data_IF_318847509802
#
_entry.id   IF_318847509802
#
_cell.length_a   1.000
_cell.length_b   1.000
_cell.length_c   1.000
_cell.angle_alpha   90.00
_cell.angle_beta   90.00
_cell.angle_gamma   90.00
#
_symmetry.space_group_name_H-M   'P 1'
#
loop_
_entity.id
_entity.type
_entity.pdbx_description
1 polymer ?
#
# COMPACT_ATOMS: atom_id res chain seq x y z
N UNK A 1 -28.78 -22.10 -6.88
CA UNK A 1 -27.75 -20.89 -8.07
C UNK A 1 -26.66 -20.28 -6.83
N UNK A 2 -25.54 -20.88 -6.94
CA UNK A 2 -24.25 -19.92 -6.13
C UNK A 2 -24.15 -18.93 -7.16
N UNK A 3 -24.44 -17.67 -6.50
CA UNK A 3 -23.94 -16.59 -7.31
C UNK A 3 -22.71 -16.36 -7.23
N UNK A 4 -21.75 -15.84 -8.04
CA UNK A 4 -20.51 -16.08 -8.44
C UNK A 4 -19.97 -15.12 -6.73
N UNK A 5 -18.51 -15.40 -6.44
CA UNK A 5 -18.48 -14.96 -5.53
C UNK A 5 -17.60 -13.41 -5.73
N UNK A 6 -17.80 -13.11 -7.12
CA UNK A 6 -17.45 -11.91 -7.32
C UNK A 6 -18.24 -10.28 -7.23
N UNK A 7 -19.72 -10.64 -7.40
CA UNK A 7 -20.58 -9.48 -7.22
C UNK A 7 -20.67 -8.93 -5.97
N UNK A 8 -20.37 -9.46 -5.01
CA UNK A 8 -20.01 -8.83 -3.67
C UNK A 8 -19.85 -7.74 -2.98
N UNK A 9 -18.06 -7.72 -3.59
CA UNK A 9 -17.35 -6.67 -3.48
C UNK A 9 -17.59 -5.33 -4.75
N UNK A 10 -17.63 -5.91 -5.76
CA UNK A 10 -18.11 -5.16 -7.19
C UNK A 10 -19.07 -4.09 -6.45
N UNK A 11 -20.14 -4.30 -6.41
CA UNK A 11 -21.53 -3.51 -5.94
C UNK A 11 -21.02 -2.24 -5.17
N UNK A 12 -20.26 -3.01 -3.81
CA UNK A 12 -20.36 -1.84 -2.95
C UNK A 12 -19.00 -1.10 -3.42
N UNK A 13 -17.79 -1.37 -4.11
CA UNK A 13 -16.90 -0.12 -4.29
C UNK A 13 -17.39 0.13 -5.16
N UNK A 14 -18.43 0.33 -6.32
CA UNK A 14 -19.02 0.98 -7.24
C UNK A 14 -19.81 2.24 -6.66
N UNK A 15 -20.37 2.22 -5.61
CA UNK A 15 -21.01 3.16 -5.08
C UNK A 15 -20.49 4.59 -4.49
N UNK A 16 -18.91 4.31 -4.80
CA UNK A 16 -17.84 5.09 -4.85
C UNK A 16 -18.12 6.54 -5.46
N UNK A 17 -18.28 5.98 -6.74
CA UNK A 17 -18.55 7.25 -7.72
C UNK A 17 -19.88 7.86 -7.57
N UNK A 18 -21.23 7.33 -7.49
CA UNK A 18 -22.39 8.47 -7.36
C UNK A 18 -21.68 8.76 -5.85
N UNK A 19 -21.01 8.53 -4.68
CA UNK A 19 -21.05 9.14 -3.73
C UNK A 19 -19.85 10.45 -3.51
N UNK A 20 -19.15 9.97 -4.64
CA UNK A 20 -17.83 10.92 -4.83
C UNK A 20 -18.22 12.18 -5.22
N UNK A 21 -19.27 11.98 -6.35
CA UNK A 21 -20.28 13.27 -7.37
C UNK A 21 -21.21 13.85 -5.98
N UNK A 22 -21.92 13.30 -5.43
CA UNK A 22 -22.98 13.50 -4.34
C UNK A 22 -22.06 14.83 -3.64
N UNK A 23 -20.95 14.24 -2.48
CA UNK A 23 -20.31 14.50 -1.92
C UNK A 23 -19.66 15.95 -2.43
N UNK A 24 -19.07 16.08 -3.47
CA UNK A 24 -18.13 17.42 -4.02
C UNK A 24 -19.69 18.54 -4.26
N UNK A 25 -21.10 18.07 -4.81
CA UNK A 25 -21.79 19.10 -5.18
C UNK A 25 -22.19 19.55 -3.62
N UNK A 26 -22.35 18.92 -2.50
CA UNK A 26 -22.24 19.59 -1.11
C UNK A 26 -21.20 19.89 -0.31
N UNK A 27 -20.12 19.71 -0.50
CA UNK A 27 -19.23 20.04 -0.12
C UNK A 27 -18.86 21.77 -0.61
N UNK A 28 -19.07 22.40 -1.72
CA UNK A 28 -19.06 23.16 -2.44
C UNK A 28 -20.35 24.37 -1.73
N UNK A 29 -20.86 23.86 -0.48
CA UNK A 29 -21.83 24.68 0.65
C UNK A 29 -21.53 23.92 1.97
N UNK A 30 -20.44 23.53 2.40
CA UNK A 30 -20.62 23.15 3.60
C UNK A 30 -18.95 23.52 4.41
N UNK A 31 -19.40 23.76 5.97
CA UNK A 31 -18.15 23.94 6.50
C UNK A 31 -17.33 22.56 7.30
N UNK A 32 -16.04 22.60 7.01
CA UNK A 32 -15.15 21.45 7.31
C UNK A 32 -15.89 20.73 8.00
N UNK A 33 -16.12 20.66 9.31
CA UNK A 33 -16.97 20.11 10.72
C UNK A 33 -18.02 19.05 9.80
N UNK A 34 -19.24 19.88 8.90
CA UNK A 34 -20.19 18.74 7.92
C UNK A 34 -19.40 17.92 7.07
N UNK A 35 -18.49 18.43 6.42
CA UNK A 35 -17.83 17.45 5.77
C UNK A 35 -16.94 16.47 6.15
N UNK A 36 -16.69 16.61 7.52
CA UNK A 36 -16.02 15.42 8.20
C UNK A 36 -17.22 14.27 8.83
N UNK A 37 -18.73 14.91 9.10
CA UNK A 37 -19.32 14.29 9.43
C UNK A 37 -20.24 13.56 8.63
N UNK A 38 -20.29 14.03 7.58
CA UNK A 38 -20.90 13.04 5.96
C UNK A 38 -19.63 12.08 5.43
N UNK A 39 -18.57 12.09 5.70
CA UNK A 39 -17.63 11.37 5.32
C UNK A 39 -17.61 9.93 6.32
N UNK A 40 -17.83 10.55 7.95
CA UNK A 40 -18.47 8.89 8.72
C UNK A 40 -19.92 8.55 8.70
N UNK A 41 -20.83 9.38 8.11
CA UNK A 41 -21.72 9.05 7.78
C UNK A 41 -22.30 8.03 6.34
N UNK A 42 -21.12 8.09 5.22
CA UNK A 42 -20.79 7.29 4.13
C UNK A 42 -19.82 6.17 4.52
N UNK A 43 -19.07 6.17 5.47
CA UNK A 43 -18.39 4.88 5.90
C UNK A 43 -19.34 4.12 7.02
N UNK A 44 -20.52 4.11 7.50
CA UNK A 44 -21.30 4.35 8.29
C UNK A 44 -22.56 2.99 7.47
N UNK A 45 -22.78 3.88 6.52
CA UNK A 45 -23.80 3.62 5.86
C UNK A 45 -23.44 2.47 4.95
N UNK A 46 -21.69 2.44 4.61
CA UNK A 46 -21.12 1.58 3.64
C UNK A 46 -20.99 -0.11 4.49
N UNK A 47 -20.60 0.44 5.69
CA UNK A 47 -20.79 -0.87 6.67
C UNK A 47 -22.01 -1.70 7.06
N UNK A 48 -23.12 -1.02 6.81
CA UNK A 48 -24.45 -1.33 6.91
C UNK A 48 -24.89 -2.12 6.04
N UNK A 49 -24.33 -1.69 4.73
CA UNK A 49 -24.71 -2.01 3.44
C UNK A 49 -24.08 -3.34 3.75
N UNK A 50 -23.20 -3.60 3.55
CA UNK A 50 -21.91 -4.79 3.89
C UNK A 50 -22.46 -5.75 4.78
N UNK A 51 -23.33 -5.69 6.01
CA UNK A 51 -23.46 -6.47 7.08
C UNK A 51 -24.94 -6.72 6.58
N UNK A 52 -25.92 -5.90 5.71
CA UNK A 52 -27.04 -6.62 5.03
C UNK A 52 -26.72 -7.36 3.64
N UNK A 53 -25.88 -6.73 2.91
CA UNK A 53 -25.56 -7.52 1.67
C UNK A 53 -24.88 -8.93 1.88
N UNK A 54 -23.83 -9.37 2.57
CA UNK A 54 -23.11 -10.30 2.77
C UNK A 54 -23.69 -11.48 3.75
N UNK A 55 -25.03 -11.03 4.44
CA UNK A 55 -25.24 -11.79 5.40
C UNK A 55 -24.39 -12.59 6.46
N UNK A 56 -24.66 -13.21 7.46
CA UNK A 56 -24.02 -13.26 8.43
C UNK A 56 -22.45 -14.69 8.26
N UNK A 57 -23.25 -15.19 6.86
CA UNK A 57 -21.61 -16.06 7.07
C UNK A 57 -20.62 -15.70 6.29
N UNK A 58 -20.70 -14.10 5.46
CA UNK A 58 -19.39 -13.70 4.79
C UNK A 58 -18.05 -12.70 6.16
N UNK A 59 -19.01 -12.88 7.43
CA UNK A 59 -18.44 -12.52 8.38
C UNK A 59 -17.75 -13.25 9.43
N UNK A 60 -17.55 -14.28 9.03
CA UNK A 60 -16.53 -15.37 9.86
C UNK A 60 -15.22 -15.00 9.59
N UNK A 61 -15.18 -14.02 8.44
CA UNK A 61 -13.79 -13.45 8.30
C UNK A 61 -13.64 -11.91 8.28
N UNK A 62 -13.14 -11.51 9.91
CA UNK A 62 -13.29 -10.14 9.73
C UNK A 62 -12.67 -9.28 8.81
N UNK A 63 -11.63 -9.74 7.93
CA UNK A 63 -11.00 -8.87 7.09
C UNK A 63 -11.75 -8.47 5.51
N UNK A 64 -12.51 -9.75 5.58
CA UNK A 64 -13.53 -9.01 4.42
C UNK A 64 -14.06 -8.04 4.64
N UNK A 65 -14.87 -7.42 5.62
CA UNK A 65 -14.86 -6.18 5.61
C UNK A 65 -14.12 -5.33 5.56
N UNK A 66 -12.77 -5.66 5.86
CA UNK A 66 -11.30 -4.66 5.47
C UNK A 66 -11.56 -4.02 4.43
N UNK A 67 -11.36 -5.45 3.58
CA UNK A 67 -11.14 -5.44 2.00
C UNK A 67 -12.26 -4.87 1.01
N UNK A 68 -13.30 -4.80 1.18
CA UNK A 68 -14.72 -4.19 1.08
C UNK A 68 -14.58 -3.00 1.19
N UNK A 69 -14.37 -2.09 2.50
CA UNK A 69 -14.40 -0.74 2.48
C UNK A 69 -13.36 -0.32 1.67
N UNK A 70 -12.11 -1.15 1.87
CA UNK A 70 -10.58 -0.79 1.24
C UNK A 70 -10.51 -0.76 -0.06
N UNK A 71 -11.46 -1.21 -0.63
CA UNK A 71 -11.76 -1.29 -1.97
C UNK A 71 -13.03 -0.33 -2.71
N UNK A 72 -13.74 0.34 -1.92
CA UNK A 72 -14.53 1.21 -1.91
C UNK A 72 -13.78 2.32 -1.74
N UNK A 73 -12.78 2.99 -1.05
CA UNK A 73 -11.74 3.85 -0.97
C UNK A 73 -11.22 3.66 -2.22
N UNK A 74 -10.31 3.28 -2.79
CA UNK A 74 -9.55 2.87 -3.96
C UNK A 74 -10.19 3.41 -5.54
N UNK A 75 -11.51 2.81 -5.16
CA UNK A 75 -12.55 3.90 -6.23
C UNK A 75 -12.45 5.22 -6.25
N UNK A 76 -12.49 5.71 -4.86
CA UNK A 76 -12.61 6.85 -4.35
C UNK A 76 -11.23 7.59 -5.27
N UNK A 77 -10.19 6.93 -4.57
CA UNK A 77 -8.43 7.31 -4.89
C UNK A 77 -8.16 7.35 -6.72
N UNK A 78 -9.02 6.63 -6.92
CA UNK A 78 -8.73 6.43 -8.84
C UNK A 78 -10.01 7.64 -9.43
N UNK A 79 -10.64 7.76 -8.52
CA UNK A 79 -11.47 9.22 -9.35
C UNK A 79 -11.02 10.28 -9.25
N UNK A 80 -9.84 10.60 -7.95
CA UNK A 80 -9.21 11.68 -7.21
C UNK A 80 -8.20 11.75 -8.29
N UNK A 81 -7.24 10.68 -8.86
CA UNK A 81 -6.04 11.24 -10.00
C UNK A 81 -6.62 11.10 -11.38
N UNK A 82 -7.71 10.22 -11.74
CA UNK A 82 -8.21 10.65 -13.29
C UNK A 82 -8.72 12.06 -12.95
N UNK A 83 -9.19 12.95 -12.08
CA UNK A 83 -9.86 14.40 -12.41
C UNK A 83 -8.66 15.26 -12.21
N UNK A 84 -7.83 15.24 -10.81
CA UNK A 84 -6.21 15.91 -11.10
C UNK A 84 -5.78 15.90 -12.53
N UNK A 85 -5.24 14.66 -13.31
CA UNK A 85 -5.03 14.67 -14.53
C UNK A 85 -6.09 15.54 -15.75
N UNK A 86 -7.14 15.49 -15.48
CA UNK A 86 -8.70 16.19 -16.38
C UNK A 86 -8.58 15.43 -16.74
N UNK A 87 -8.64 13.71 -17.15
CA UNK A 87 -9.44 12.95 -17.52
C UNK A 87 -10.90 13.10 -17.53
N UNK A 88 -11.86 13.27 -16.13
CA UNK A 88 -12.92 13.23 -15.82
C UNK A 88 -12.83 14.80 -14.93
N UNK A 89 -14.60 15.38 -15.01
CA UNK A 89 -14.80 16.15 -13.73
C UNK A 89 -15.22 16.28 -12.92
N UNK A 90 -15.95 17.25 -11.97
CA UNK A 90 -16.75 17.50 -10.75
C UNK A 90 -17.07 16.11 -10.10
N UNK A 91 -16.47 15.36 -9.45
CA UNK A 91 -16.57 14.47 -8.62
C UNK A 91 -15.39 14.62 -7.50
N UNK A 92 -14.98 15.20 -7.36
CA UNK A 92 -13.88 15.20 -5.93
C UNK A 92 -13.07 16.76 -5.87
N UNK A 93 -13.30 17.68 -7.03
CA UNK A 93 -12.59 18.80 -7.05
C UNK A 93 -12.44 19.87 -5.58
N UNK A 94 -13.55 19.78 -4.82
CA UNK A 94 -13.68 20.89 -3.93
C UNK A 94 -13.13 20.32 -2.64
N UNK A 95 -13.43 18.48 -2.35
CA UNK A 95 -13.15 17.82 -1.57
C UNK A 95 -11.29 17.89 -1.18
N UNK A 96 -10.54 17.39 -2.53
CA UNK A 96 -9.01 17.64 -2.80
C UNK A 96 -8.54 18.84 -2.50
N UNK A 97 -8.94 20.06 -2.77
CA UNK A 97 -8.58 21.16 -2.82
C UNK A 97 -8.76 21.91 -1.25
N UNK A 98 -10.08 21.50 -0.65
CA UNK A 98 -9.77 22.68 0.43
C UNK A 98 -9.99 20.97 1.81
N UNK A 99 -9.93 20.13 1.65
CA UNK A 99 -10.00 18.59 2.61
C UNK A 99 -8.48 18.46 2.51
N UNK A 100 -7.98 18.05 1.16
CA UNK A 100 -6.76 17.08 0.90
C UNK A 100 -5.66 17.46 -0.07
N UNK A 101 -5.18 18.50 0.51
CA UNK A 101 -4.51 18.99 -1.18
C UNK A 101 -3.42 18.51 -0.99
N UNK A 102 -2.75 17.85 -0.18
CA UNK A 102 -1.65 16.96 -0.69
C UNK A 102 -1.62 15.40 -1.38
N UNK A 103 -3.03 15.23 -1.82
CA UNK A 103 -3.39 14.14 -2.85
C UNK A 103 -3.31 14.79 -4.60
N UNK A 104 -3.29 16.58 -4.17
CA UNK A 104 -3.12 17.21 -5.65
C UNK A 104 -1.12 17.09 -5.79
N UNK A 105 -0.29 16.51 -4.93
CA UNK A 105 1.12 16.77 -5.15
C UNK A 105 1.36 15.19 -6.38
N UNK A 106 2.42 15.55 -7.12
CA UNK A 106 3.02 14.36 -7.79
C UNK A 106 3.00 13.02 -7.36
N UNK A 107 3.09 13.07 -5.93
CA UNK A 107 3.48 11.81 -5.16
C UNK A 107 2.05 12.02 -4.72
N UNK A 108 1.19 12.24 -4.78
CA UNK A 108 -0.56 11.85 -4.22
C UNK A 108 -1.24 11.38 -5.45
N UNK A 109 -1.15 12.22 -6.45
CA UNK A 109 -1.33 11.36 -7.68
C UNK A 109 -1.02 9.88 -8.00
N UNK A 110 0.06 9.94 -7.82
CA UNK A 110 0.42 8.22 -8.23
C UNK A 110 0.28 7.03 -7.04
N UNK A 111 0.35 7.65 -5.95
CA UNK A 111 -0.26 6.97 -4.78
C UNK A 111 -1.63 6.76 -4.38
N UNK A 112 -2.68 7.39 -5.28
CA UNK A 112 -3.98 7.40 -6.04
C UNK A 112 -4.03 6.52 -7.00
N UNK A 113 -3.17 6.29 -8.00
CA UNK A 113 -3.39 5.82 -9.03
C UNK A 113 -2.89 4.07 -8.73
N UNK A 114 -1.70 4.14 -7.51
CA UNK A 114 -1.38 3.02 -7.03
C UNK A 114 -2.99 2.04 -5.75
N UNK A 115 -3.36 2.80 -5.79
CA UNK A 115 -4.44 2.60 -4.66
C UNK A 115 -5.72 2.12 -5.48
N UNK A 116 -6.46 2.45 -6.57
CA UNK A 116 -6.85 2.67 -7.44
C UNK A 116 -6.83 1.28 -8.25
N UNK A 117 -5.55 0.71 -8.21
CA UNK A 117 -5.09 -0.05 -9.52
C UNK A 117 -4.95 -0.92 -9.15
N UNK A 118 -3.79 -1.15 -8.24
CA UNK A 118 -3.30 -2.16 -7.69
C UNK A 118 -3.86 -2.87 -6.41
N UNK A 119 -4.07 -2.19 -5.40
CA UNK A 119 -4.57 -2.39 -4.47
C UNK A 119 -6.04 -2.81 -4.53
N UNK A 120 -6.91 -2.11 -5.33
CA UNK A 120 -8.56 -2.46 -5.88
C UNK A 120 -7.75 -3.77 -6.25
N UNK A 121 -7.46 -3.84 -7.25
CA UNK A 121 -6.86 -5.45 -7.71
C UNK A 121 -6.56 -6.41 -6.78
N UNK A 122 -5.78 -6.32 -5.58
CA UNK A 122 -5.72 -6.95 -4.27
C UNK A 122 -7.16 -7.21 -3.82
N UNK A 123 -7.89 -6.47 -3.53
CA UNK A 123 -8.85 -6.61 -2.58
C UNK A 123 -10.02 -7.26 -3.87
N UNK A 124 -9.84 -7.31 -4.77
CA UNK A 124 -11.32 -8.09 -5.71
C UNK A 124 -10.73 -9.70 -5.42
N UNK A 125 -9.31 -9.76 -5.70
CA UNK A 125 -8.40 -10.92 -5.57
C UNK A 125 -8.80 -11.61 -4.43
N UNK A 126 -8.44 -10.63 -3.22
CA UNK A 126 -8.54 -11.59 -1.93
C UNK A 126 -9.96 -11.58 -1.32
N UNK A 127 -10.43 -11.30 -1.52
CA UNK A 127 -12.11 -10.73 -1.21
C UNK A 127 -12.53 -12.20 -2.01
N UNK A 128 -12.61 -12.48 -3.67
CA UNK A 128 -13.09 -13.61 -4.02
C UNK A 128 -11.67 -14.66 -3.27
N UNK A 129 -11.07 -15.00 -2.82
CA UNK A 129 -9.73 -16.20 -2.33
C UNK A 129 -10.60 -16.43 -1.27
N UNK A 130 -11.72 -15.11 -0.30
CA UNK A 130 -12.10 -15.63 1.06
C UNK A 130 -13.21 -15.94 0.63
N UNK A 131 -13.95 -15.39 -0.71
CA UNK A 131 -15.43 -16.28 -0.86
C UNK A 131 -15.20 -17.67 -1.58
N UNK A 132 -14.15 -18.31 -2.16
CA UNK A 132 -13.80 -19.13 -2.65
C UNK A 132 -13.17 -20.56 -1.12
N UNK A 133 -13.06 -19.59 -0.12
CA UNK A 133 -12.16 -20.66 0.92
C UNK A 133 -11.20 -20.92 0.94
N UNK A 134 -10.02 -20.61 -0.38
CA UNK A 134 -8.90 -20.24 -1.08
C UNK A 134 -8.06 -19.69 0.26
N UNK A 135 -6.61 -19.86 0.19
CA UNK A 135 -5.72 -18.94 0.71
C UNK A 135 -5.45 -18.14 0.30
N UNK A 136 -5.64 -16.51 0.89
CA UNK A 136 -4.93 -15.34 0.93
C UNK A 136 -3.90 -14.52 1.38
N UNK A 137 -3.47 -15.14 2.27
CA UNK A 137 -2.76 -14.67 2.99
C UNK A 137 -0.98 -14.44 2.13
N UNK A 138 -0.49 -14.79 1.31
CA UNK A 138 0.68 -14.34 0.45
C UNK A 138 0.21 -12.90 -0.50
N UNK A 139 -0.98 -12.63 -0.91
CA UNK A 139 -0.99 -11.88 -1.28
C UNK A 139 -2.04 -10.54 -0.38
N UNK A 140 -2.36 -10.93 0.85
CA UNK A 140 -2.62 -10.21 2.22
C UNK A 140 -1.07 -9.52 2.78
N UNK A 141 -0.12 -10.32 2.62
CA UNK A 141 1.03 -9.68 2.86
C UNK A 141 2.19 -8.64 2.20
N UNK A 142 1.42 -9.13 0.71
CA UNK A 142 2.20 -7.87 -0.04
C UNK A 142 1.26 -6.66 0.28
N UNK A 143 -0.06 -6.90 0.14
CA UNK A 143 -0.95 -5.56 0.67
C UNK A 143 -0.75 -4.86 1.42
N UNK A 144 0.00 -5.62 2.23
CA UNK A 144 0.59 -5.02 3.75
C UNK A 144 1.39 -4.30 4.19
N UNK A 145 2.67 -4.91 3.67
CA UNK A 145 3.56 -4.06 3.13
C UNK A 145 3.40 -2.73 2.28
N UNK A 146 2.80 -2.95 1.44
CA UNK A 146 2.03 -2.27 0.33
C UNK A 146 1.32 -1.00 1.01
N UNK A 147 0.83 -1.12 1.59
CA UNK A 147 0.16 -0.08 2.76
C UNK A 147 1.08 0.82 3.67
N UNK A 148 1.57 -0.06 5.04
CA UNK A 148 2.72 0.05 5.28
C UNK A 148 3.52 1.30 5.26
N UNK A 149 4.24 0.91 4.07
CA UNK A 149 4.86 1.82 3.09
C UNK A 149 3.99 3.32 2.58
N UNK A 150 2.84 3.20 1.98
CA UNK A 150 2.65 4.39 1.53
C UNK A 150 2.04 5.34 2.90
N UNK A 151 1.57 5.05 3.85
CA UNK A 151 0.75 5.48 5.37
C UNK A 151 2.12 5.96 5.80
N UNK A 152 3.47 4.72 5.81
CA UNK A 152 4.78 5.41 6.71
C UNK A 152 5.18 6.92 5.68
N UNK A 153 5.10 6.72 4.34
CA UNK A 153 5.47 7.74 3.48
C UNK A 153 4.61 9.05 3.68
N UNK A 154 3.52 8.68 3.51
CA UNK A 154 2.57 10.00 3.96
C UNK A 154 2.51 10.60 4.92
N UNK A 155 2.42 9.87 6.53
CA UNK A 155 2.16 10.27 7.53
C UNK A 155 3.62 11.35 7.86
N UNK A 156 4.86 10.89 7.36
CA UNK A 156 6.03 11.41 8.23
C UNK A 156 6.14 12.62 7.09
N UNK A 157 5.64 12.55 5.74
CA UNK A 157 6.03 13.49 4.69
C UNK A 157 4.95 14.57 4.53
N UNK A 158 3.49 14.48 5.58
CA UNK A 158 2.93 15.54 6.25
C UNK A 158 3.53 16.00 7.32
N UNK A 159 3.85 15.48 8.14
CA UNK A 159 4.05 15.76 9.53
C UNK A 159 5.67 16.90 9.01
N UNK A 160 6.24 16.58 8.39
CA UNK A 160 7.51 17.72 8.06
C UNK A 160 7.72 18.31 6.60
N UNK A 161 7.05 17.81 5.49
CA UNK A 161 7.16 18.64 4.77
C UNK A 161 6.45 20.24 4.30
N UNK A 162 6.11 20.51 3.32
CA UNK A 162 5.63 21.57 2.91
C UNK A 162 3.90 22.16 4.00
N UNK A 163 3.05 20.82 3.64
CA UNK A 163 2.06 20.88 4.86
C UNK A 163 2.02 20.69 6.77
N UNK A 164 3.25 20.69 6.98
CA UNK A 164 3.19 20.31 8.27
C UNK A 164 2.98 21.78 9.31
N UNK A 165 2.49 22.96 8.77
CA UNK A 165 1.72 23.95 9.93
C UNK A 165 0.37 24.01 9.48
N UNK A 166 -0.17 23.64 8.68
CA UNK A 166 -1.41 23.47 8.37
C UNK A 166 -2.01 22.34 8.24
N UNK A 167 -1.99 21.11 9.50
CA UNK A 167 -2.87 19.71 9.73
C UNK A 167 -3.37 19.89 10.36
N UNK A 168 -5.26 19.77 9.49
CA UNK A 168 -5.70 19.35 9.26
C UNK A 168 -6.56 18.63 10.53
N UNK A 169 -7.76 18.77 11.60
CA UNK A 169 -7.96 17.91 12.59
C UNK A 169 -8.34 16.38 11.77
N UNK A 170 -8.69 16.81 10.73
CA UNK A 170 -9.16 15.63 10.05
C UNK A 170 -7.76 14.54 9.77
N UNK A 171 -6.46 15.04 10.10
CA UNK A 171 -5.13 14.03 10.00
C UNK A 171 -5.07 12.93 10.89
N UNK A 172 -6.02 13.05 12.10
CA UNK A 172 -6.26 12.29 13.30
C UNK A 172 -7.63 11.00 13.05
N UNK A 173 -8.23 10.94 11.75
CA UNK A 173 -8.42 9.92 11.14
C UNK A 173 -7.86 8.52 10.48
N UNK A 174 -6.36 9.35 10.34
CA UNK A 174 -5.50 8.28 9.95
C UNK A 174 -5.00 7.24 11.01
N UNK A 175 -5.45 7.80 12.32
CA UNK A 175 -5.01 6.92 13.58
C UNK A 175 -6.05 5.74 13.29
N UNK A 176 -6.97 5.51 13.04
CA UNK A 176 -8.38 4.55 13.22
C UNK A 176 -7.74 3.72 11.89
N UNK A 177 -7.45 4.21 10.83
CA UNK A 177 -6.76 3.45 9.53
C UNK A 177 -5.37 3.02 10.06
N UNK A 178 -4.50 3.58 10.52
CA UNK A 178 -3.29 3.09 11.00
C UNK A 178 -3.62 1.20 12.02
N UNK A 179 -4.69 1.63 12.96
CA UNK A 179 -4.71 0.85 13.98
C UNK A 179 -5.73 -0.29 13.54
N UNK A 180 -6.70 -0.36 11.80
CA UNK A 180 -6.95 -1.23 11.53
C UNK A 180 -5.98 -1.98 10.26
N UNK A 181 -4.74 -1.20 9.95
CA UNK A 181 -3.82 -2.07 9.10
C UNK A 181 -2.90 -2.91 9.73
N UNK A 182 -2.54 -2.49 11.37
CA UNK A 182 -1.74 -3.35 11.99
C UNK A 182 -2.51 -4.34 12.35
N UNK A 183 -4.02 -4.20 13.16
CA UNK A 183 -4.46 -5.55 13.39
C UNK A 183 -4.57 -6.50 12.61
N UNK A 184 -5.21 -5.92 10.81
CA UNK A 184 -4.94 -6.52 9.96
C UNK A 184 -3.76 -7.40 9.27
N UNK A 185 -2.49 -6.95 9.36
CA UNK A 185 -1.39 -7.16 9.61
C UNK A 185 -1.06 -8.50 10.34
N UNK A 186 -1.34 -8.38 12.00
CA UNK A 186 -1.12 -9.18 13.14
C UNK A 186 -1.94 -10.63 12.62
N UNK A 187 -3.40 -10.22 11.94
CA UNK A 187 -4.48 -11.02 11.45
C UNK A 187 -4.07 -12.30 10.66
N UNK A 188 -3.24 -11.40 9.78
CA UNK A 188 -3.09 -11.92 8.16
C UNK A 188 -1.52 -13.00 8.51
N UNK A 189 -0.78 -12.43 9.77
CA UNK A 189 0.11 -13.46 10.07
C UNK A 189 0.35 -14.73 10.77
N UNK A 190 -1.10 -14.86 11.51
CA UNK A 190 -1.74 -15.49 12.58
C UNK A 190 -2.64 -16.64 11.57
N UNK A 191 -2.19 -16.09 9.68
CA UNK A 191 -2.79 -16.99 9.46
C UNK A 191 -1.91 -18.64 9.37
N UNK A 192 -2.72 -20.04 9.09
CA UNK A 192 -1.79 -21.05 8.42
C UNK A 192 -0.59 -20.52 7.15
N UNK A 193 0.52 -21.37 7.15
CA UNK A 193 1.35 -20.71 5.69
C UNK A 193 1.05 -21.49 5.25
N UNK A 194 1.16 -21.52 3.94
CA UNK A 194 0.76 -22.02 2.73
C UNK A 194 1.82 -23.11 2.64
N UNK A 195 1.08 -24.61 2.50
CA UNK A 195 1.81 -25.74 2.78
C UNK A 195 2.80 -25.44 1.18
N UNK A 196 4.00 -26.06 1.32
CA UNK A 196 4.93 -25.52 0.08
C UNK A 196 4.81 -26.85 -0.74
N UNK A 197 4.55 -26.33 -1.64
CA UNK A 197 4.51 -27.76 -2.64
C UNK A 197 5.41 -28.45 -3.29
N UNK A 198 6.47 -28.49 -2.56
CA UNK A 198 7.92 -29.45 -2.34
C UNK A 198 7.62 -30.47 -1.11
N UNK A 199 8.33 -31.61 -0.98
CA UNK A 199 8.26 -32.47 0.31
C UNK A 199 9.78 -31.38 1.31
N UNK A 200 9.46 -31.77 2.81
CA UNK A 200 10.36 -31.27 2.96
C UNK A 200 11.92 -31.81 3.37
N UNK A 201 11.45 -32.96 2.66
CA UNK A 201 12.69 -33.85 2.15
C UNK A 201 13.75 -33.21 0.85
N UNK A 202 13.14 -32.50 0.37
CA UNK A 202 13.37 -32.17 -1.28
C UNK A 202 14.00 -30.59 -0.71
N UNK A 203 13.19 -29.66 -0.17
CA UNK A 203 13.46 -28.90 0.75
C UNK A 203 14.77 -28.79 1.04
N UNK A 204 15.06 -30.00 1.96
CA UNK A 204 16.43 -30.39 2.36
C UNK A 204 18.02 -30.48 1.83
N UNK A 205 17.28 -30.86 0.48
CA UNK A 205 18.08 -32.19 -0.05
C UNK A 205 18.76 -30.32 -1.48
N UNK A 206 17.72 -29.59 -1.43
CA UNK A 206 17.79 -28.08 -2.09
C UNK A 206 18.82 -27.46 -0.91
N UNK A 207 18.50 -27.58 -0.01
CA UNK A 207 19.34 -26.80 0.86
C UNK A 207 20.90 -27.25 1.48
N UNK A 208 20.97 -28.63 0.76
CA UNK A 208 22.60 -28.99 1.27
C UNK A 208 23.70 -28.43 -0.25
N UNK A 209 22.92 -28.32 -1.25
CA UNK A 209 23.75 -28.05 -2.59
C UNK A 209 24.49 -26.45 -2.02
N UNK A 210 25.91 -26.70 -2.29
CA UNK A 210 26.51 -25.23 -2.67
C UNK A 210 25.76 -24.24 -3.37
N UNK A 211 26.14 -23.20 -3.13
CA UNK A 211 25.56 -21.82 -3.79
C UNK A 211 25.57 -21.75 -5.23
N UNK A 212 26.85 -22.17 -5.38
CA UNK A 212 26.86 -22.36 -6.96
C UNK A 212 26.55 -23.33 -7.92
N UNK A 213 25.93 -24.48 -7.72
CA UNK A 213 24.66 -25.39 -7.64
C UNK A 213 23.21 -25.04 -7.61
N UNK A 214 23.51 -23.61 -7.37
CA UNK A 214 21.70 -23.28 -6.91
C UNK A 214 21.82 -21.81 -7.96
N UNK A 215 21.75 -21.83 -9.24
CA UNK A 215 21.97 -21.27 -10.21
C UNK A 215 20.98 -19.57 -10.01
N UNK A 216 19.79 -19.93 -9.80
CA UNK A 216 18.47 -19.06 -9.15
C UNK A 216 18.90 -18.52 -8.10
N UNK A 217 18.94 -18.73 -7.22
CA UNK A 217 19.61 -18.28 -5.80
C UNK A 217 21.27 -17.23 -6.03
N UNK A 218 22.03 -17.69 -6.98
CA UNK A 218 23.21 -16.83 -7.26
C UNK A 218 22.54 -15.76 -8.58
N UNK A 219 21.87 -15.71 -8.85
CA UNK A 219 21.09 -14.32 -9.68
C UNK A 219 20.79 -13.51 -8.83
N UNK A 220 19.90 -14.30 -7.72
CA UNK A 220 18.81 -13.33 -6.99
C UNK A 220 20.12 -12.60 -6.04
N UNK A 221 21.17 -13.43 -5.27
CA UNK A 221 22.15 -12.71 -4.26
C UNK A 221 22.60 -11.64 -5.62
N UNK A 222 23.00 -11.75 -6.69
CA UNK A 222 23.42 -10.71 -7.66
C UNK A 222 22.31 -9.13 -7.14
N UNK A 223 21.17 -9.66 -7.92
CA UNK A 223 19.77 -8.62 -8.25
C UNK A 223 20.14 -7.81 -6.70
N UNK A 224 19.87 -8.77 -5.50
CA UNK A 224 19.86 -8.07 -4.55
C UNK A 224 20.84 -7.29 -3.95
N UNK A 225 22.22 -7.24 -4.85
CA UNK A 225 23.49 -6.75 -4.16
C UNK A 225 23.47 -5.12 -4.93
N UNK A 226 22.98 -5.32 -6.34
CA UNK A 226 22.53 -3.98 -6.74
C UNK A 226 21.81 -3.33 -6.68
N UNK A 227 20.64 -4.00 -5.93
CA UNK A 227 19.31 -2.93 -5.59
C UNK A 227 19.93 -2.60 -4.09
N UNK A 228 20.30 -3.38 -3.14
CA UNK A 228 21.58 -2.58 -1.95
C UNK A 228 22.24 -1.45 -2.49
N UNK A 229 23.26 -1.61 -3.72
CA UNK A 229 24.11 -0.81 -3.68
C UNK A 229 23.40 0.74 -4.49
N UNK A 230 22.33 0.39 -4.85
CA UNK A 230 21.46 1.53 -5.44
C UNK A 230 20.94 2.28 -4.81
N UNK A 231 19.68 1.32 -3.34
CA UNK A 231 19.30 1.52 -2.39
C UNK A 231 20.18 2.93 -1.57
N UNK A 232 21.30 2.12 -0.99
CA UNK A 232 22.57 2.77 -0.53
C UNK A 232 22.79 4.42 -1.35
N UNK A 233 23.22 4.43 -2.64
CA UNK A 233 23.09 5.54 -2.93
C UNK A 233 22.38 6.81 -3.31
N UNK A 234 21.11 6.12 -3.23
CA UNK A 234 19.68 6.94 -3.62
C UNK A 234 19.85 7.50 -1.55
N UNK A 235 19.98 6.79 -0.80
CA UNK A 235 19.74 7.50 0.16
C UNK A 235 20.86 8.53 0.69
N UNK A 236 22.21 8.08 0.19
CA UNK A 236 22.84 9.09 0.69
C UNK A 236 22.94 10.23 -0.56
N UNK A 237 22.20 10.47 -1.36
CA UNK A 237 21.82 11.69 -2.15
C UNK A 237 20.67 12.43 -1.15
N UNK A 238 20.25 11.66 -1.03
CA UNK A 238 18.60 12.69 -0.08
C UNK A 238 19.59 13.03 1.45
N UNK A 239 20.55 12.35 1.69
CA UNK A 239 21.57 12.80 3.00
C UNK A 239 22.40 13.98 2.90
N UNK A 240 22.12 14.49 1.45
CA UNK A 240 22.90 15.78 0.97
C UNK A 240 24.38 15.49 1.33
N UNK A 241 24.66 14.16 0.58
CA UNK A 241 26.44 13.86 -0.01
C UNK A 241 26.97 14.79 -0.76
N UNK A 242 27.80 15.09 -0.43
CA UNK A 242 28.72 16.14 -1.48
C UNK A 242 29.68 15.67 -2.38
N UNK A 243 29.67 14.44 -2.76
CA UNK A 243 29.95 14.08 -4.00
C UNK A 243 29.06 14.01 -5.26
N UNK A 244 30.22 14.37 -6.34
CA UNK A 244 29.63 15.22 -7.73
C UNK A 244 29.04 13.91 -8.20
N UNK A 245 28.80 12.89 -8.24
CA UNK A 245 27.88 11.58 -8.64
C UNK A 245 26.38 12.04 -7.83
N UNK A 246 26.71 12.17 -6.49
CA UNK A 246 24.80 12.38 -6.14
C UNK A 246 24.93 14.09 -6.41
N UNK A 247 25.34 14.55 -6.71
CA UNK A 247 24.34 15.68 -6.89
C UNK A 247 24.32 15.75 -8.72
N UNK A 248 25.19 15.66 -9.76
CA UNK A 248 24.56 15.19 -10.80
C UNK A 248 23.40 14.46 -10.65
N UNK A 249 23.11 12.87 -10.13
CA UNK A 249 22.03 12.62 -10.02
C UNK A 249 20.88 12.98 -9.41
N UNK A 250 20.94 13.83 -8.83
CA UNK A 250 19.65 14.90 -8.00
C UNK A 250 19.20 15.87 -8.88
N UNK A 251 20.06 16.05 -9.65
CA UNK A 251 20.16 17.40 -10.84
C UNK A 251 19.43 16.69 -12.19
N UNK A 252 19.73 15.47 -12.43
CA UNK A 252 19.85 15.32 -13.97
C UNK A 252 18.70 13.98 -13.87
N UNK A 253 18.88 13.10 -13.21
CA UNK A 253 18.39 11.77 -12.98
C UNK A 253 17.20 12.31 -12.00
N UNK A 254 17.26 12.07 -11.15
CA UNK A 254 15.88 12.85 -9.72
C UNK A 254 15.81 13.53 -9.07
N UNK A 255 15.13 14.66 -10.00
CA UNK A 255 14.97 15.78 -9.37
C UNK A 255 13.92 15.82 -8.52
N UNK A 256 12.80 15.40 -8.73
CA UNK A 256 11.78 14.64 -7.79
C UNK A 256 12.04 14.57 -6.47
N UNK A 257 13.18 14.02 -5.92
CA UNK A 257 14.02 13.87 -4.47
C UNK A 257 14.30 15.87 -3.98
N UNK A 258 14.43 16.36 -4.63
CA UNK A 258 13.94 17.80 -3.84
C UNK A 258 12.78 18.86 -3.90
N UNK A 259 11.48 17.76 -3.75
CA UNK A 259 10.51 18.54 -4.05
C UNK A 259 10.35 18.78 -2.38
N UNK A 260 9.31 19.86 -1.70
CA UNK A 260 9.17 20.39 -0.86
C UNK A 260 8.44 19.74 0.35
N UNK A 261 7.49 18.56 -0.37
CA UNK A 261 6.38 17.97 0.08
C UNK A 261 7.05 17.05 1.01
N UNK A 262 8.24 16.83 0.43
CA UNK A 262 9.46 16.09 1.46
C UNK A 262 8.91 14.09 1.34
N UNK A 263 7.53 13.91 1.10
CA UNK A 263 7.81 12.63 0.26
C UNK A 263 8.95 11.74 -0.20
N UNK A 264 9.30 12.00 -1.20
CA UNK A 264 10.45 11.38 -1.90
C UNK A 264 11.49 11.17 -0.83
N UNK A 265 11.51 12.22 0.08
CA UNK A 265 13.20 12.10 0.68
C UNK A 265 13.08 11.08 1.67
N UNK A 266 11.36 11.02 2.39
CA UNK A 266 11.17 10.06 3.69
C UNK A 266 11.07 8.57 3.26
N UNK A 267 10.73 8.43 1.78
CA UNK A 267 10.66 7.34 0.81
C UNK A 267 12.05 6.79 1.10
N UNK A 268 12.90 7.70 0.71
CA UNK A 268 14.69 7.09 0.52
C UNK A 268 14.96 6.75 1.92
N UNK A 269 14.83 7.43 2.67
CA UNK A 269 15.43 7.32 3.79
C UNK A 269 15.17 6.04 4.43
N UNK A 270 13.26 5.58 4.55
CA UNK A 270 12.90 4.15 4.86
C UNK A 270 13.49 3.01 4.34
N UNK A 271 14.07 3.50 2.40
CA UNK A 271 14.71 2.72 2.03
C UNK A 271 16.14 2.10 2.82
N UNK A 272 16.36 3.57 2.89
CA UNK A 272 18.36 3.32 3.47
C UNK A 272 18.09 2.67 4.93
N UNK A 273 17.48 2.97 5.47
CA UNK A 273 17.12 2.50 7.09
C UNK A 273 16.59 1.35 7.64
N UNK A 274 15.28 0.99 6.72
CA UNK A 274 14.75 -0.57 7.31
C UNK A 274 14.78 -1.56 5.76
N UNK A 275 14.76 -0.61 4.53
CA UNK A 275 14.60 -1.97 3.09
C UNK A 275 16.07 -2.36 3.07
N UNK A 276 17.19 -1.69 3.09
CA UNK A 276 18.72 -1.77 2.77
C UNK A 276 18.92 -3.09 4.06
N UNK A 277 19.21 -2.97 5.39
CA UNK A 277 19.28 -3.73 6.11
C UNK A 277 18.92 -5.52 5.82
N UNK A 278 17.35 -5.20 5.15
CA UNK A 278 16.51 -6.47 4.92
C UNK A 278 17.02 -7.07 4.02
N UNK A 279 17.26 -6.40 2.51
CA UNK A 279 17.95 -6.50 1.81
C UNK A 279 19.17 -7.54 1.66
N UNK A 280 20.00 -7.13 2.69
CA UNK A 280 21.51 -8.11 3.73
C UNK A 280 21.00 -9.04 4.05
N UNK A 281 19.91 -9.24 4.95
CA UNK A 281 18.92 -10.01 5.96
C UNK A 281 18.87 -11.46 4.22
N UNK A 282 18.17 -10.53 3.72
CA UNK A 282 17.73 -11.50 2.21
C UNK A 282 19.03 -12.55 1.37
N UNK A 283 20.26 -11.42 1.45
CA UNK A 283 21.52 -12.27 0.48
C UNK A 283 21.66 -12.96 1.80
N UNK A 284 21.87 -12.51 3.50
CA UNK A 284 22.28 -13.84 4.12
C UNK A 284 21.52 -14.94 4.40
N UNK A 285 20.18 -15.02 4.28
CA UNK A 285 19.15 -15.97 3.67
C UNK A 285 19.55 -17.00 2.62
N UNK A 286 20.05 -16.69 1.55
CA UNK A 286 20.19 -17.59 0.61
C UNK A 286 21.53 -18.14 0.53
N UNK A 287 22.63 -17.18 1.47
CA UNK A 287 23.47 -18.30 1.68
C UNK A 287 23.61 -19.04 2.77
N UNK A 288 22.76 -19.18 3.66
CA UNK A 288 22.79 -19.54 4.98
C UNK A 288 21.09 -20.33 5.34
N UNK A 289 20.71 -21.34 5.13
CA UNK A 289 19.50 -22.42 5.24
C UNK A 289 19.10 -21.66 6.42
N UNK A 290 17.60 -22.07 6.58
CA UNK A 290 17.00 -22.06 8.12
C UNK A 290 16.29 -20.79 8.42
N UNK A 291 16.42 -19.94 7.48
CA UNK A 291 15.46 -18.75 7.55
C UNK A 291 14.14 -18.78 7.30
N UNK A 292 13.10 -19.47 8.06
CA UNK A 292 11.92 -19.72 7.50
C UNK A 292 10.52 -18.91 8.03
N UNK A 293 11.19 -18.01 8.51
CA UNK A 293 10.25 -16.62 9.31
C UNK A 293 10.62 -15.89 7.43
N UNK A 294 11.74 -15.51 6.67
CA UNK A 294 12.15 -14.41 5.93
C UNK A 294 10.98 -14.58 4.40
N UNK A 295 10.31 -15.71 3.78
CA UNK A 295 10.11 -15.39 2.67
C UNK A 295 8.17 -14.59 3.33
N UNK A 296 8.08 -14.74 4.35
CA UNK A 296 6.73 -13.84 4.88
C UNK A 296 6.90 -12.58 4.61
N UNK A 297 8.49 -12.13 5.05
CA UNK A 297 8.75 -10.49 5.27
C UNK A 297 9.19 -10.40 3.87
N UNK A 298 9.80 -11.04 3.51
CA UNK A 298 10.13 -10.75 1.83
C UNK A 298 8.64 -10.33 1.24
N UNK A 299 7.53 -10.79 1.19
CA UNK A 299 6.41 -10.54 0.42
C UNK A 299 5.66 -9.45 1.10
N UNK A 300 5.86 -8.74 2.39
CA UNK A 300 5.72 -7.21 3.05
C UNK A 300 6.85 -6.74 2.58
N UNK A 301 8.28 -6.77 2.21
CA UNK A 301 9.29 -5.44 1.97
C UNK A 301 8.83 -6.00 0.41
N UNK A 302 8.00 -6.64 -0.66
CA UNK A 302 8.02 -6.46 -1.60
C UNK A 302 7.03 -6.08 -1.77
N UNK A 303 5.87 -5.60 -1.36
CA UNK A 303 4.63 -4.80 -1.39
C UNK A 303 5.13 -3.40 -1.30
N UNK A 304 6.23 -3.20 0.03
CA UNK A 304 6.34 -1.84 0.22
C UNK A 304 7.43 -1.61 -0.96
N UNK A 305 8.36 -2.17 -1.74
CA UNK A 305 9.25 -2.12 -3.01
C UNK A 305 8.78 -1.66 -4.43
N UNK A 306 7.35 -2.35 -4.14
CA UNK A 306 6.83 -2.27 -5.18
C UNK A 306 6.44 -0.87 -5.75
N UNK A 307 5.52 0.35 -4.71
CA UNK A 307 5.21 1.52 -4.81
C UNK A 307 6.67 2.21 -5.12
N UNK A 308 7.70 1.55 -5.48
CA UNK A 308 9.27 2.40 -5.84
C UNK A 308 9.11 3.72 -7.21
N UNK A 309 9.47 4.75 -6.81
CA UNK A 309 9.28 5.79 -7.89
C UNK A 309 10.97 5.82 -8.27
#
# INVERSE_FOLDING_TARGET
>A
MQVPAVPGVLAPSLLAIPVAFSINSAAALADPLALMLTVLLVFAGLIFIIFFVSGVSHFQNPLFCVFVVFSFTSVIDLIISLEEDGYISGFMEVYVREGEPYLRTAHGIMICYWDGTVHYGLYLAMTAAIGQRKSYRNLGLFWLGSLLMSITVFLLGNLIGKYSSDLSPAFLLNLPYILIVIWAGVRLFQQPKVLPCLSPEKVAEEQRKRLYQRPQDVGLILVLLLTAAFTFFRGLVVLDCPADSCFEYIYQHEPYLRDPVAYPKVQMLIFLFYVLPFLCLCIYALVLPGCSWLPDWSLVFAGAIAQVK
#
